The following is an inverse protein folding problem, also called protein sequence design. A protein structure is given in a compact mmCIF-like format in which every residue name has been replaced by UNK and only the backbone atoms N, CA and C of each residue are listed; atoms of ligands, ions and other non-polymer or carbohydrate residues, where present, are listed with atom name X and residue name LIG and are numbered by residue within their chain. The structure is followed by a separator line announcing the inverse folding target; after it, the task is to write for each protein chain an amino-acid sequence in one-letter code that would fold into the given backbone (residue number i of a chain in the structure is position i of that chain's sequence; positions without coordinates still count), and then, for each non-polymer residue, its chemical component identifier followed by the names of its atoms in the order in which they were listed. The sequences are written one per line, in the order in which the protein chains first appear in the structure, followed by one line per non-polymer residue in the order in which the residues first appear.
data_IF_383304694708
#
_entry.id   IF_383304694708
#
_cell.length_a   1.000
_cell.length_b   1.000
_cell.length_c   1.000
_cell.angle_alpha   90.00
_cell.angle_beta   90.00
_cell.angle_gamma   90.00
#
_symmetry.space_group_name_H-M   'P 1'
#
loop_
_entity.id
_entity.type
_entity.pdbx_description
1 polymer ?
#
# COMPACT_ATOMS: atom_id res chain seq x y z
N UNK A 1 40.67 -31.58 16.07
CA UNK A 1 40.60 -30.91 14.82
C UNK A 1 39.20 -30.52 14.81
N UNK A 2 39.24 -29.29 15.15
CA UNK A 2 37.53 -28.39 14.56
C UNK A 2 37.45 -27.79 13.38
N UNK A 3 36.56 -28.53 12.90
CA UNK A 3 35.69 -28.65 11.19
C UNK A 3 35.56 -27.50 10.94
N UNK A 4 36.07 -26.76 10.05
CA UNK A 4 35.41 -25.45 9.53
C UNK A 4 34.04 -25.37 8.52
N UNK A 5 33.06 -24.98 9.18
CA UNK A 5 31.93 -25.49 8.30
C UNK A 5 31.84 -24.29 7.25
N UNK A 6 31.39 -24.73 6.10
CA UNK A 6 31.45 -23.89 4.75
C UNK A 6 30.22 -23.03 5.14
N UNK A 7 30.47 -21.77 4.94
CA UNK A 7 29.44 -20.55 4.90
C UNK A 7 28.45 -20.65 3.47
N UNK A 8 27.00 -20.57 3.83
CA UNK A 8 26.38 -20.59 2.33
C UNK A 8 26.21 -19.58 1.71
N UNK A 9 26.25 -19.40 0.06
CA UNK A 9 26.40 -18.99 -0.36
C UNK A 9 25.42 -17.21 -0.34
N UNK A 10 26.15 -16.51 -0.25
CA UNK A 10 25.21 -15.21 -0.13
C UNK A 10 24.70 -14.62 -1.51
N UNK A 11 23.64 -14.94 -2.25
CA UNK A 11 23.25 -14.81 -3.26
C UNK A 11 23.00 -13.31 -3.00
N UNK A 12 23.68 -12.42 -4.57
CA UNK A 12 23.80 -11.22 -4.11
C UNK A 12 22.02 -10.69 -4.24
N UNK A 13 21.78 -9.26 -3.95
CA UNK A 13 20.27 -9.06 -3.58
C UNK A 13 20.06 -8.12 -5.36
N UNK A 14 20.80 -8.05 -6.16
CA UNK A 14 20.34 -8.01 -7.32
C UNK A 14 19.81 -8.65 -8.47
N UNK A 15 18.66 -8.86 -7.94
CA UNK A 15 17.62 -9.50 -9.10
C UNK A 15 17.39 -8.38 -10.25
N UNK A 16 17.19 -8.88 -11.02
CA UNK A 16 17.19 -8.11 -12.33
C UNK A 16 15.53 -7.39 -12.40
N UNK A 17 15.56 -5.67 -12.34
CA UNK A 17 14.23 -4.76 -11.89
C UNK A 17 13.39 -5.42 -12.66
N UNK A 18 12.01 -6.55 -12.04
CA UNK A 18 11.28 -6.22 -12.41
C UNK A 18 10.25 -5.53 -11.80
N UNK A 19 8.71 -5.82 -12.99
CA UNK A 19 7.98 -4.34 -12.94
C UNK A 19 6.70 -4.87 -12.27
N UNK A 20 5.69 -4.16 -11.72
CA UNK A 20 4.72 -4.59 -11.38
C UNK A 20 3.89 -3.94 -12.45
N UNK A 21 3.10 -5.14 -13.15
CA UNK A 21 1.53 -4.42 -13.94
C UNK A 21 0.93 -3.95 -13.04
N UNK A 22 0.48 -2.42 -13.58
CA UNK A 22 -0.40 -1.54 -12.68
C UNK A 22 -1.85 -1.87 -12.83
N UNK A 23 -2.40 -2.66 -13.58
CA UNK A 23 -3.14 -3.84 -13.68
C UNK A 23 -3.97 -4.59 -12.97
N UNK A 24 -3.28 -5.41 -13.24
CA UNK A 24 -3.26 -7.44 -12.47
C UNK A 24 -2.24 -7.60 -11.50
N UNK A 25 -0.97 -6.45 -10.72
CA UNK A 25 -0.15 -6.27 -10.05
C UNK A 25 0.80 -7.55 -10.12
N UNK A 26 0.75 -8.60 -10.89
CA UNK A 26 1.46 -9.68 -11.49
C UNK A 26 3.25 -8.70 -11.79
N UNK A 27 4.30 -9.43 -11.12
CA UNK A 27 5.52 -8.77 -11.56
C UNK A 27 5.97 -9.55 -13.05
N UNK A 28 6.78 -8.66 -14.06
CA UNK A 28 7.29 -9.02 -15.24
C UNK A 28 8.75 -8.35 -15.45
N UNK A 29 9.29 -8.95 -16.11
CA UNK A 29 10.46 -8.58 -16.45
C UNK A 29 10.77 -7.25 -17.39
N UNK A 30 11.61 -6.72 -17.81
CA UNK A 30 11.40 -5.05 -18.11
C UNK A 30 11.36 -5.24 -19.73
N UNK A 31 11.26 -6.04 -20.52
CA UNK A 31 10.88 -6.63 -22.10
C UNK A 31 9.75 -6.74 -21.79
N UNK A 32 9.56 -7.76 -21.19
CA UNK A 32 8.09 -8.25 -21.07
C UNK A 32 6.68 -7.48 -20.89
N UNK A 33 6.75 -6.53 -19.69
CA UNK A 33 5.67 -5.80 -19.29
C UNK A 33 5.20 -4.87 -20.46
N UNK A 34 6.30 -4.55 -21.46
CA UNK A 34 5.72 -3.65 -22.50
C UNK A 34 4.49 -4.35 -23.04
N UNK A 35 4.48 -5.92 -23.51
CA UNK A 35 3.92 -6.90 -24.32
C UNK A 35 2.82 -7.27 -23.70
N UNK A 36 2.90 -6.84 -22.26
CA UNK A 36 1.97 -7.76 -20.98
C UNK A 36 0.84 -6.74 -20.86
N UNK A 37 0.97 -5.48 -20.61
CA UNK A 37 0.49 -4.32 -20.21
C UNK A 37 -0.71 -4.03 -21.32
N UNK A 38 -0.66 -4.01 -22.71
CA UNK A 38 -1.54 -3.41 -23.91
C UNK A 38 -2.60 -4.85 -23.53
N UNK A 39 -2.28 -5.91 -23.69
CA UNK A 39 -2.98 -7.32 -23.33
C UNK A 39 -3.83 -7.35 -22.49
N UNK A 40 -3.03 -7.24 -21.33
CA UNK A 40 -3.86 -6.99 -20.03
C UNK A 40 -4.95 -5.93 -19.74
N UNK A 41 -4.78 -4.66 -20.61
CA UNK A 41 -5.72 -3.68 -20.60
C UNK A 41 -6.86 -4.25 -21.32
N UNK A 42 -6.60 -5.01 -23.02
CA UNK A 42 -7.69 -5.66 -23.15
C UNK A 42 -8.55 -6.31 -23.17
N UNK A 43 -8.08 -7.22 -22.51
CA UNK A 43 -8.99 -8.16 -21.54
C UNK A 43 -9.46 -7.23 -20.36
N UNK A 44 -8.78 -6.83 -19.81
CA UNK A 44 -9.28 -5.96 -18.77
C UNK A 44 -11.19 -5.02 -18.99
N UNK A 45 -10.65 -4.32 -20.40
CA UNK A 45 -11.86 -3.98 -20.54
C UNK A 45 -13.07 -4.98 -21.33
N UNK A 46 -12.82 -5.96 -22.20
CA UNK A 46 -13.54 -6.84 -22.44
C UNK A 46 -14.19 -7.12 -21.11
N UNK A 47 -13.47 -7.91 -20.11
CA UNK A 47 -14.24 -8.13 -18.61
C UNK A 47 -14.96 -7.31 -17.53
N UNK A 48 -14.50 -5.99 -17.62
CA UNK A 48 -15.44 -4.80 -17.30
C UNK A 48 -16.64 -4.60 -17.66
N UNK A 49 -16.35 -4.72 -18.79
CA UNK A 49 -17.77 -4.90 -20.09
C UNK A 49 -19.08 -5.24 -19.53
N UNK A 50 -18.40 -6.61 -19.17
CA UNK A 50 -19.56 -7.41 -19.01
C UNK A 50 -20.39 -7.45 -17.92
N UNK A 51 -19.64 -6.30 -16.90
CA UNK A 51 -19.89 -5.98 -15.26
C UNK A 51 -21.28 -5.29 -15.76
N UNK A 52 -22.62 -5.12 -14.72
CA UNK A 52 -23.56 -4.16 -14.82
C UNK A 52 -22.73 -3.33 -14.72
N UNK A 53 -23.52 -2.39 -15.58
CA UNK A 53 -23.18 -0.62 -15.06
C UNK A 53 -22.69 0.19 -13.78
N UNK A 54 -23.35 -0.67 -13.28
CA UNK A 54 -22.92 -0.11 -11.54
C UNK A 54 -21.95 -1.03 -10.62
N UNK A 55 -21.51 -2.31 -11.86
CA UNK A 55 -20.19 -2.62 -11.06
C UNK A 55 -19.18 -2.67 -11.97
N UNK A 56 -19.18 -1.68 -13.03
CA UNK A 56 -18.74 -1.27 -13.79
C UNK A 56 -16.71 -0.13 -13.01
N UNK A 57 -15.76 -0.54 -13.05
CA UNK A 57 -14.66 0.31 -12.53
C UNK A 57 -13.68 1.02 -13.75
N UNK A 58 -13.67 2.09 -13.30
CA UNK A 58 -13.29 3.16 -14.43
C UNK A 58 -11.61 2.34 -14.76
N UNK A 59 -11.05 3.51 -16.10
CA UNK A 59 -9.91 2.44 -16.64
C UNK A 59 -8.73 2.66 -15.89
N UNK A 60 -7.66 2.09 -15.97
CA UNK A 60 -6.59 2.13 -14.85
C UNK A 60 -5.75 2.67 -15.53
N UNK A 61 -5.29 4.04 -14.40
CA UNK A 61 -4.30 5.06 -15.45
C UNK A 61 -2.67 4.30 -15.35
N UNK A 62 -2.35 4.30 -16.41
CA UNK A 62 -0.73 3.82 -16.58
C UNK A 62 -0.34 4.81 -15.33
N UNK A 63 0.66 4.18 -13.57
CA UNK A 63 1.19 5.13 -13.25
C UNK A 63 2.49 6.08 -14.09
N UNK A 64 2.78 7.58 -13.89
CA UNK A 64 3.96 8.09 -14.90
C UNK A 64 5.40 7.48 -14.31
N UNK A 65 6.40 7.66 -15.02
CA UNK A 65 7.83 7.45 -14.18
C UNK A 65 7.87 8.39 -14.16
N UNK A 66 7.98 8.84 -11.79
CA UNK A 66 8.88 10.29 -11.58
C UNK A 66 10.18 10.41 -12.53
N UNK A 67 10.25 10.90 -13.50
CA UNK A 67 11.44 11.38 -14.26
C UNK A 67 11.90 12.93 -13.70
N UNK A 68 12.69 12.67 -12.84
CA UNK A 68 13.91 13.99 -12.48
C UNK A 68 14.71 14.01 -11.65
N UNK A 69 15.82 14.09 -12.79
CA UNK A 69 17.31 13.75 -11.95
C UNK A 69 17.45 12.25 -10.89
N UNK A 70 18.30 11.59 -11.58
CA UNK A 70 19.57 11.01 -11.36
C UNK A 70 19.03 9.18 -10.42
N UNK A 71 18.05 8.97 -9.98
CA UNK A 71 17.60 8.19 -8.94
C UNK A 71 16.61 7.34 -9.74
N UNK A 72 16.48 6.61 -10.52
CA UNK A 72 14.91 5.44 -11.08
C UNK A 72 14.32 4.98 -10.28
N UNK A 73 13.51 4.88 -8.67
CA UNK A 73 13.54 4.75 -8.38
C UNK A 73 12.12 3.11 -8.53
N UNK A 74 12.26 2.21 -8.89
CA UNK A 74 12.17 1.12 -9.32
C UNK A 74 11.14 0.80 -8.45
N UNK A 75 11.52 0.58 -6.65
CA UNK A 75 10.35 0.26 -6.18
C UNK A 75 9.47 0.88 -5.64
N UNK A 76 9.66 2.79 -6.14
CA UNK A 76 8.27 3.78 -5.73
C UNK A 76 7.25 3.23 -6.97
N UNK A 77 7.77 3.08 -8.32
CA UNK A 77 7.48 2.52 -9.08
C UNK A 77 6.63 1.54 -9.45
N UNK A 78 6.91 0.51 -8.56
CA UNK A 78 6.73 -0.65 -8.76
C UNK A 78 5.20 -0.82 -7.79
N UNK A 79 5.72 -0.10 -6.05
CA UNK A 79 4.23 -0.21 -5.75
C UNK A 79 3.35 1.46 -5.80
N UNK A 80 3.31 1.86 -6.40
CA UNK A 80 2.49 3.19 -7.33
C UNK A 80 1.74 1.86 -8.47
N UNK A 81 1.88 1.38 -9.16
CA UNK A 81 1.47 0.29 -9.87
C UNK A 81 1.01 -0.97 -9.16
N UNK A 82 1.64 -1.52 -7.83
CA UNK A 82 0.60 -2.43 -6.85
C UNK A 82 -0.71 -1.97 -6.19
N UNK A 83 -0.56 -0.13 -6.07
CA UNK A 83 -1.35 0.23 -5.57
C UNK A 83 -2.66 0.32 -6.25
N UNK A 84 -2.06 0.78 -7.70
CA UNK A 84 -3.19 0.91 -9.04
C UNK A 84 -3.97 -0.46 -9.31
N UNK A 85 -3.49 -1.42 -9.15
CA UNK A 85 -3.76 -2.94 -9.28
C UNK A 85 -4.60 -3.00 -8.32
N UNK A 86 -4.73 -2.93 -7.05
CA UNK A 86 -5.36 -3.14 -5.73
C UNK A 86 -6.93 -2.14 -6.01
N UNK A 87 -7.07 -1.16 -6.87
CA UNK A 87 -8.43 -0.55 -7.41
C UNK A 87 -8.70 -1.63 -8.13
N UNK A 88 -8.15 -2.72 -8.97
CA UNK A 88 -8.91 -3.22 -9.86
C UNK A 88 -9.57 -4.68 -9.40
N UNK A 89 -9.83 -5.05 -7.77
CA UNK A 89 -9.81 -6.41 -7.37
C UNK A 89 -11.71 -6.22 -6.54
N UNK A 90 -12.20 -7.38 -7.22
CA UNK A 90 -13.22 -7.35 -6.95
C UNK A 90 -13.63 -8.32 -5.45
N UNK A 91 -14.32 -7.66 -4.55
CA UNK A 91 -14.81 -8.39 -3.15
C UNK A 91 -15.67 -9.64 -3.58
N UNK A 92 -15.70 -11.00 -2.92
CA UNK A 92 -16.27 -12.04 -2.97
C UNK A 92 -17.41 -12.03 -2.05
N UNK A 93 -18.80 -11.82 -2.78
CA UNK A 93 -20.18 -11.51 -2.02
C UNK A 93 -19.96 -12.94 -0.82
N UNK A 94 -19.43 -13.89 -0.48
CA UNK A 94 -19.23 -14.88 -0.06
C UNK A 94 -18.42 -14.65 1.81
N UNK A 95 -17.46 -14.09 1.15
CA UNK A 95 -16.09 -13.98 2.55
C UNK A 95 -15.85 -12.50 2.38
N UNK A 96 -15.92 -11.11 1.56
CA UNK A 96 -15.68 -10.28 1.60
C UNK A 96 -14.10 -9.78 0.90
N UNK A 97 -13.16 -11.29 1.08
CA UNK A 97 -12.07 -11.04 0.19
C UNK A 97 -11.86 -10.43 -1.45
N UNK A 98 -11.11 -9.80 -1.40
CA UNK A 98 -10.42 -9.44 -2.88
C UNK A 98 -10.25 -9.91 -3.83
N UNK A 99 -10.81 -10.38 -4.92
CA UNK A 99 -9.69 -11.07 -6.20
C UNK A 99 -9.67 -10.19 -7.09
N UNK A 100 -8.98 -10.63 -8.76
CA UNK A 100 -9.20 -10.11 -9.84
C UNK A 100 -10.21 -10.60 -10.10
N UNK A 101 -10.58 -10.10 -10.97
CA UNK A 101 -12.28 -10.99 -11.61
C UNK A 101 -11.85 -11.92 -12.55
N UNK A 102 -11.11 -12.94 -12.92
CA UNK A 102 -10.20 -13.96 -13.64
C UNK A 102 -10.52 -14.92 -12.28
N UNK A 103 -10.01 -14.61 -11.36
CA UNK A 103 -10.03 -15.66 -10.23
C UNK A 103 -11.15 -15.16 -8.81
N UNK A 104 -11.88 -14.67 -9.10
CA UNK A 104 -13.06 -14.70 -7.74
C UNK A 104 -13.78 -15.56 -8.29
N UNK A 105 -14.34 -16.04 -9.53
CA UNK A 105 -15.74 -17.19 -9.89
C UNK A 105 -14.67 -18.10 -9.43
N UNK A 106 -13.04 -19.03 -9.31
CA UNK A 106 -12.66 -19.78 -9.00
C UNK A 106 -12.81 -20.25 -7.73
N UNK A 107 -12.58 -18.76 -7.11
CA UNK A 107 -12.97 -19.00 -5.47
C UNK A 107 -14.25 -18.95 -5.27
N UNK A 108 -15.39 -18.43 -5.73
CA UNK A 108 -16.71 -18.40 -5.22
C UNK A 108 -16.89 -19.94 -5.50
N UNK A 109 -16.89 -20.88 -6.14
CA UNK A 109 -17.22 -22.01 -6.07
C UNK A 109 -16.86 -22.90 -5.07
N UNK A 110 -15.81 -22.81 -4.44
CA UNK A 110 -15.77 -23.21 -2.79
C UNK A 110 -15.50 -22.41 -1.71
N UNK A 111 -15.94 -21.19 -2.13
CA UNK A 111 -15.97 -20.57 -0.87
C UNK A 111 -17.40 -20.45 -0.50
N UNK A 112 -17.36 -20.55 0.73
CA UNK A 112 -18.93 -20.98 1.61
C UNK A 112 -19.64 -19.51 2.02
N UNK A 113 -20.31 -19.07 2.50
CA UNK A 113 -21.48 -18.16 3.02
C UNK A 113 -20.91 -18.03 4.40
N UNK A 114 -19.71 -16.50 4.61
CA UNK A 114 -19.50 -16.62 5.67
C UNK A 114 -20.07 -15.31 6.38
N UNK A 115 -20.78 -15.24 7.18
CA UNK A 115 -21.49 -14.32 7.89
C UNK A 115 -20.55 -13.35 7.87
N UNK A 116 -21.13 -12.27 8.41
CA UNK A 116 -20.35 -10.85 8.35
C UNK A 116 -19.00 -10.80 8.96
N UNK A 117 -17.61 -10.88 8.83
CA UNK A 117 -16.21 -10.57 9.26
C UNK A 117 -15.94 -9.38 8.90
N UNK A 118 -16.32 -7.83 9.02
CA UNK A 118 -15.90 -6.89 9.68
C UNK A 118 -14.37 -7.22 10.30
N UNK A 119 -13.87 -6.88 9.32
CA UNK A 119 -12.51 -7.16 9.59
C UNK A 119 -12.21 -5.57 9.64
N UNK A 120 -12.02 -4.70 10.56
CA UNK A 120 -11.49 -3.25 10.59
C UNK A 120 -10.03 -3.20 10.24
N UNK A 121 -10.03 -2.34 9.04
CA UNK A 121 -8.75 -2.16 8.58
C UNK A 121 -8.36 -0.77 8.40
N UNK A 122 -8.94 0.18 9.79
CA UNK A 122 -8.49 1.46 9.89
C UNK A 122 -7.50 1.43 9.42
N UNK A 123 -7.18 3.16 8.70
CA UNK A 123 -6.05 4.11 8.36
C UNK A 123 -4.51 3.82 9.09
N UNK A 124 -3.74 3.46 8.66
CA UNK A 124 -2.31 3.75 9.31
C UNK A 124 -1.80 5.54 9.10
N UNK A 125 -2.94 5.90 9.96
CA UNK A 125 -2.69 7.55 10.53
C UNK A 125 -1.26 7.64 11.55
N UNK A 126 -0.42 7.74 11.28
CA UNK A 126 0.66 8.46 12.03
C UNK A 126 0.85 9.59 12.57
N UNK A 127 0.44 9.74 14.02
CA UNK A 127 0.97 11.41 14.54
C UNK A 127 -0.37 11.10 15.81
N UNK A 128 0.81 10.54 16.73
CA UNK A 128 0.40 11.25 18.03
C UNK A 128 1.75 11.13 19.12
N UNK A 129 2.35 11.49 19.54
CA UNK A 129 2.92 11.50 20.65
C UNK A 129 2.16 11.69 21.88
N UNK A 130 2.26 10.79 22.86
CA UNK A 130 1.37 10.86 24.03
C UNK A 130 2.93 11.13 25.21
N UNK A 131 2.63 12.30 25.64
CA UNK A 131 3.15 13.07 26.69
C UNK A 131 2.95 12.25 27.71
N UNK A 132 3.42 11.33 29.05
CA UNK A 132 3.37 11.08 30.52
C UNK A 132 3.14 11.57 31.04
N UNK A 133 1.84 12.20 31.64
CA UNK A 133 1.42 12.67 32.72
C UNK A 133 1.89 12.24 33.81
N UNK A 134 2.87 12.39 34.46
CA UNK A 134 3.28 12.38 36.20
C UNK A 134 2.62 13.29 36.78
N UNK A 135 1.96 12.77 38.07
CA UNK A 135 0.91 13.00 39.16
C UNK A 135 1.36 12.64 40.63
N UNK A 136 1.32 13.62 41.35
CA UNK A 136 1.63 13.64 42.83
C UNK A 136 3.20 13.16 42.76
N UNK A 137 4.12 13.69 43.56
CA UNK A 137 3.64 14.35 45.02
C UNK A 137 4.91 15.53 45.53
N UNK A 138 4.97 16.45 46.35
CA UNK A 138 3.99 17.21 46.58
C UNK A 138 5.06 18.49 47.00
N UNK A 139 3.63 19.63 47.88
CA UNK A 139 4.36 20.62 49.23
C UNK A 139 4.98 21.59 48.47
N UNK A 140 4.51 23.11 48.77
CA UNK A 140 4.92 24.07 49.53
C UNK A 140 4.98 25.54 48.79
N UNK A 141 3.85 26.52 49.42
CA UNK A 141 4.16 27.67 49.93
C UNK A 141 4.66 29.24 49.17
N UNK A 142 4.21 30.42 49.60
CA UNK A 142 4.64 31.77 49.32
C UNK A 142 5.05 32.03 48.12
N UNK A 143 3.62 32.78 47.27
CA UNK A 143 3.04 34.32 47.68
C UNK A 143 4.36 35.62 46.94
N UNK A 144 3.06 36.40 46.62
CA UNK A 144 3.68 36.74 45.27
C UNK A 144 4.24 38.38 45.49
N UNK A 145 5.23 38.78 44.48
CA UNK A 145 5.31 40.41 44.28
C UNK A 145 4.69 40.65 42.88
N UNK A 146 3.58 41.78 43.22
CA UNK A 146 3.21 42.54 41.72
C UNK A 146 4.01 43.37 41.57
N UNK A 147 4.47 43.83 40.33
CA UNK A 147 4.31 45.71 39.51
C UNK A 147 4.50 44.86 38.43
N UNK A 148 4.04 46.16 37.69
CA UNK A 148 3.11 46.23 36.14
C UNK A 148 4.57 47.30 35.95
N UNK A 149 5.72 47.25 34.53
CA UNK A 149 5.38 48.46 33.76
C UNK A 149 5.46 48.08 32.49
N UNK A 150 4.62 48.53 31.83
CA UNK A 150 4.32 49.20 30.40
C UNK A 150 5.26 49.91 29.66
N UNK A 151 5.45 49.39 28.33
CA UNK A 151 5.78 50.06 26.76
C UNK A 151 6.80 51.56 26.85
N UNK A 152 7.40 51.26 25.77
CA UNK A 152 7.80 52.06 24.64
C UNK A 152 9.39 52.01 25.05
N UNK A 153 10.38 52.12 23.81
CA UNK A 153 10.09 52.60 22.45
C UNK A 153 11.14 54.03 22.43
N UNK A 154 12.00 53.77 21.89
CA UNK A 154 12.52 54.96 20.69
C UNK A 154 14.20 54.18 20.10
#
# INVERSE_FOLDING_TARGET
MSESQPSPPVIPSRRPGFRVCYICGREFGSQSIAIHEPQCLEKWRIENSKLPKNLRRPEPSKPQPLGGSGSYDLQAVNEAAFQSSQAQLLPCEYCGRTFLPDRLPVHQRSSQPSGPKIQDLTLGSKDALKESANSKQQRNMAAPTVTDKVIHAS
#
